data_IF_527316021262
#
_entry.id   IF_527316021262
#
_cell.length_a   1.000
_cell.length_b   1.000
_cell.length_c   1.000
_cell.angle_alpha   90.00
_cell.angle_beta   90.00
_cell.angle_gamma   90.00
#
_symmetry.space_group_name_H-M   'P 1'
#
loop_
_entity.id
_entity.type
_entity.pdbx_description
1 polymer ?
#
# COMPACT_ATOMS: atom_id res chain seq x y z
N UNK A 1 4.23 0.57 -16.35
CA UNK A 1 5.59 0.71 -16.35
C UNK A 1 5.54 -0.21 -15.14
N UNK A 2 7.08 -0.64 -14.15
CA UNK A 2 7.04 -1.26 -12.77
C UNK A 2 7.91 -0.15 -12.26
N UNK A 3 7.72 0.04 -11.03
CA UNK A 3 8.30 1.02 -9.61
C UNK A 3 8.81 0.20 -8.67
N UNK A 4 9.72 0.51 -7.86
CA UNK A 4 10.04 -0.65 -6.90
C UNK A 4 10.19 0.59 -5.88
N UNK A 5 10.18 0.67 -4.86
CA UNK A 5 10.86 1.07 -3.36
C UNK A 5 11.15 0.63 -2.30
N UNK A 6 12.31 0.66 -1.70
CA UNK A 6 13.07 0.17 -0.86
C UNK A 6 13.02 0.39 0.11
N UNK A 7 12.88 1.74 0.52
CA UNK A 7 12.38 2.68 1.75
C UNK A 7 11.23 3.17 1.83
N UNK A 8 10.57 3.19 2.64
CA UNK A 8 8.86 4.58 3.08
C UNK A 8 9.93 5.33 3.10
N UNK A 9 9.80 6.57 2.87
CA UNK A 9 9.59 7.82 3.63
C UNK A 9 8.68 7.67 4.67
N UNK A 10 8.71 8.24 6.18
CA UNK A 10 7.93 7.99 6.95
C UNK A 10 7.31 9.29 6.98
N UNK A 11 7.15 10.54 6.27
CA UNK A 11 6.49 11.47 6.48
C UNK A 11 6.32 12.51 4.87
N UNK A 12 5.07 12.74 4.32
CA UNK A 12 4.82 13.32 3.45
C UNK A 12 5.67 14.99 3.39
N UNK A 13 5.65 15.20 1.65
CA UNK A 13 5.67 14.47 0.85
C UNK A 13 6.93 13.71 0.47
N UNK A 14 6.25 12.69 -0.16
CA UNK A 14 6.79 11.63 -0.57
C UNK A 14 7.60 12.06 -2.03
N UNK A 15 8.65 12.38 -1.59
CA UNK A 15 9.23 13.50 -3.14
C UNK A 15 9.49 12.38 -3.74
N UNK A 16 9.52 11.25 -3.76
CA UNK A 16 10.46 10.34 -4.65
C UNK A 16 9.58 9.50 -5.46
N UNK A 17 8.40 9.47 -5.27
CA UNK A 17 7.68 9.41 -5.91
C UNK A 17 6.76 10.42 -7.29
N UNK A 18 6.40 9.80 -8.48
CA UNK A 18 5.69 10.56 -9.25
C UNK A 18 4.59 11.03 -9.13
N UNK A 19 4.15 12.51 -9.01
CA UNK A 19 2.79 13.24 -8.79
C UNK A 19 1.44 12.51 -9.57
N UNK A 20 1.91 11.68 -10.87
CA UNK A 20 1.30 10.84 -11.67
C UNK A 20 1.42 9.24 -11.90
N UNK A 21 0.81 8.56 -11.50
CA UNK A 21 0.64 7.02 -11.35
C UNK A 21 0.42 6.38 -11.98
N UNK A 22 -0.45 6.66 -13.27
CA UNK A 22 -1.52 6.14 -13.65
C UNK A 22 -0.73 5.25 -14.63
N UNK A 23 -1.21 3.85 -14.52
CA UNK A 23 -0.85 2.86 -15.31
C UNK A 23 0.64 2.42 -14.61
N UNK A 24 0.93 2.68 -13.37
CA UNK A 24 2.29 1.70 -12.66
C UNK A 24 1.54 0.40 -11.87
N UNK A 25 2.29 -0.56 -11.88
CA UNK A 25 2.03 -1.31 -11.37
C UNK A 25 3.49 -1.25 -9.85
N UNK A 26 3.34 -0.86 -8.59
CA UNK A 26 4.07 -0.89 -7.75
C UNK A 26 3.75 -1.75 -6.54
N UNK A 27 5.14 -1.95 -5.95
CA UNK A 27 5.65 -2.70 -5.42
C UNK A 27 6.45 -2.16 -4.07
N UNK A 28 5.70 -2.41 -2.94
CA UNK A 28 6.06 -1.94 -1.91
C UNK A 28 7.01 -3.60 -1.10
N UNK A 29 8.16 -2.89 -0.53
CA UNK A 29 8.96 -4.07 0.18
C UNK A 29 9.75 -3.76 1.40
N UNK A 30 8.63 -4.66 2.32
CA UNK A 30 8.83 -3.92 3.84
C UNK A 30 8.96 -4.70 4.33
N UNK A 31 10.08 -6.08 4.02
CA UNK A 31 11.36 -6.58 4.43
C UNK A 31 11.82 -6.19 5.69
N UNK A 32 12.54 -4.96 5.77
CA UNK A 32 13.42 -4.12 6.20
C UNK A 32 12.61 -2.99 7.20
N UNK A 33 11.13 -2.76 6.66
CA UNK A 33 10.57 -1.71 7.66
C UNK A 33 10.17 -1.79 9.30
N UNK A 34 10.74 -1.41 9.98
CA UNK A 34 10.34 -1.12 12.00
C UNK A 34 8.59 -0.75 11.67
N UNK A 35 8.38 -0.62 13.19
CA UNK A 35 6.84 -0.48 13.63
C UNK A 35 6.51 0.67 13.35
N UNK A 36 7.05 1.47 13.51
CA UNK A 36 7.08 2.56 12.99
C UNK A 36 6.58 3.13 11.34
N UNK A 37 7.32 2.51 10.51
CA UNK A 37 7.24 2.44 8.96
C UNK A 37 6.05 1.68 8.71
N UNK A 38 5.65 0.61 9.71
CA UNK A 38 4.38 0.28 9.31
C UNK A 38 2.93 0.89 9.50
N UNK A 39 3.22 1.60 10.81
CA UNK A 39 1.77 2.13 11.44
C UNK A 39 1.41 3.05 10.00
N UNK A 40 2.55 3.40 9.00
CA UNK A 40 2.42 4.53 8.27
C UNK A 40 1.74 4.26 6.27
N UNK A 41 2.21 2.67 6.70
CA UNK A 41 1.91 1.92 5.10
C UNK A 41 0.53 2.56 4.83
N UNK A 42 -0.59 2.26 5.51
CA UNK A 42 -2.04 2.02 5.04
C UNK A 42 -2.25 3.62 4.74
N UNK A 43 -1.74 5.05 4.52
CA UNK A 43 -1.42 6.34 4.52
C UNK A 43 -0.46 6.06 3.09
N UNK A 44 0.49 5.71 3.01
CA UNK A 44 1.45 5.41 1.66
C UNK A 44 0.40 4.70 0.41
N UNK A 45 -0.45 3.32 1.46
CA UNK A 45 -0.91 2.79 0.23
C UNK A 45 -2.03 3.70 -0.44
N UNK A 46 -2.84 4.43 0.59
CA UNK A 46 -4.07 5.32 0.13
C UNK A 46 -3.53 6.59 -0.67
N UNK A 47 -2.08 7.41 -0.56
CA UNK A 47 -1.61 7.96 -1.52
C UNK A 47 -1.43 7.76 -2.71
N UNK A 48 -0.59 6.47 -2.89
CA UNK A 48 -0.53 5.66 -4.39
C UNK A 48 -1.64 5.58 -5.49
N UNK A 49 -2.47 5.01 -4.74
CA UNK A 49 -3.71 5.04 -5.60
C UNK A 49 -4.88 6.30 -5.52
N UNK A 50 -4.39 7.19 -4.67
CA UNK A 50 -4.35 8.27 -5.08
C UNK A 50 -4.05 9.23 -6.70
N UNK A 51 -2.63 8.92 -6.43
CA UNK A 51 -2.09 9.34 -8.19
C UNK A 51 -2.27 8.35 -8.88
N UNK A 52 -3.00 7.21 -8.59
CA UNK A 52 -3.79 7.02 -9.86
C UNK A 52 -3.09 5.10 -10.13
N UNK A 53 -2.27 4.74 -9.31
CA UNK A 53 -1.49 3.50 -9.10
C UNK A 53 -2.20 2.19 -9.71
N UNK A 54 -2.08 2.03 -10.69
CA UNK A 54 -3.33 0.63 -11.73
C UNK A 54 -2.86 -0.48 -10.83
N UNK A 55 -1.89 -0.53 -9.64
CA UNK A 55 -2.00 -1.91 -8.79
C UNK A 55 -0.78 -1.58 -8.09
N UNK A 56 -1.40 -2.00 -6.76
CA UNK A 56 -0.42 -1.77 -5.18
C UNK A 56 0.00 -2.98 -5.17
N UNK A 57 1.15 -3.66 -4.83
CA UNK A 57 1.46 -4.90 -3.95
C UNK A 57 1.94 -5.10 -2.71
N UNK A 58 2.19 -5.70 -1.63
CA UNK A 58 2.88 -5.12 -0.80
C UNK A 58 3.41 -6.54 -0.50
N UNK A 59 5.63 -6.61 -0.61
CA UNK A 59 5.75 -7.71 0.00
C UNK A 59 6.73 -7.77 1.45
N UNK A 60 7.44 -9.08 1.96
CA UNK A 60 8.07 -8.80 2.95
C UNK A 60 7.22 -8.64 4.11
N UNK A 61 6.10 -8.97 4.35
CA UNK A 61 5.36 -8.77 5.73
C UNK A 61 5.13 -10.95 5.61
N UNK A 62 6.41 -11.64 6.21
CA UNK A 62 6.04 -12.43 6.47
C UNK A 62 4.98 -13.17 7.74
N UNK A 63 3.59 -11.69 7.64
CA UNK A 63 2.30 -11.83 8.13
C UNK A 63 1.84 -11.70 7.01
N UNK A 64 0.41 -12.97 7.02
CA UNK A 64 -0.23 -12.30 5.78
C UNK A 64 -1.06 -10.95 6.70
N UNK A 65 -1.34 -9.86 5.67
CA UNK A 65 -2.02 -9.07 5.17
C UNK A 65 -3.09 -9.36 5.32
N UNK A 66 -4.24 -10.03 6.31
CA UNK A 66 -5.40 -10.85 5.92
C UNK A 66 -6.04 -9.23 5.51
N UNK A 67 -6.13 -8.85 4.52
CA UNK A 67 -7.33 -7.69 4.25
C UNK A 67 -8.50 -8.43 4.85
N UNK A 68 -9.25 -7.75 5.89
CA UNK A 68 -10.32 -7.61 6.59
C UNK A 68 -11.26 -6.64 5.49
N UNK A 69 -11.59 -7.10 4.36
CA UNK A 69 -12.46 -6.56 3.72
C UNK A 69 -13.37 -7.74 4.19
N UNK A 70 -13.94 -7.80 4.99
CA UNK A 70 -15.17 -8.47 5.61
C UNK A 70 -16.02 -7.59 5.37
N UNK A 71 -16.62 -7.34 4.33
CA UNK A 71 -17.89 -6.78 3.02
C UNK A 71 -19.03 -7.08 4.47
N UNK A 72 -19.23 -6.09 4.39
CA UNK A 72 -20.61 -6.28 5.07
C UNK A 72 -21.72 -6.63 4.10
N UNK A 73 -22.72 -7.56 4.45
CA UNK A 73 -23.32 -7.96 4.18
C UNK A 73 -24.56 -8.74 4.88
N UNK A 74 -25.40 -8.20 6.02
CA UNK A 74 -26.80 -8.01 5.12
C UNK A 74 -27.34 -9.12 5.01
N UNK A 75 -28.02 -10.40 6.19
CA UNK A 75 -29.57 -10.27 5.62
C UNK A 75 -29.34 -11.91 5.20
N UNK A 76 -29.86 -12.93 5.80
CA UNK A 76 -30.95 -13.61 5.52
C UNK A 76 -31.17 -14.54 6.88
N UNK A 77 -32.66 -14.90 6.55
CA UNK A 77 -33.32 -15.48 7.92
C UNK A 77 -33.14 -17.36 7.85
N UNK A 78 -33.33 -17.53 8.70
CA UNK A 78 -34.67 -18.88 8.98
C UNK A 78 -34.83 -19.47 9.80
#
# INVERSE_FOLDING_TARGET
MKLRIHQLSTSPPYRDLPDDLTGYAITLDISHCDADQLAVLDAIVIELRRRGAARVVVTGAGREMTGSHRGHLGTRAA
#
